data_IF_258920922555
#
_entry.id   IF_258920922555
#
_cell.length_a   1.000
_cell.length_b   1.000
_cell.length_c   1.000
_cell.angle_alpha   90.00
_cell.angle_beta   90.00
_cell.angle_gamma   90.00
#
_symmetry.space_group_name_H-M   'P 1'
#
loop_
_entity.id
_entity.type
_entity.pdbx_description
1 polymer ?
#
# COMPACT_ATOMS: atom_id res chain seq x y z
N UNK A 1 18.59 25.16 0.64
CA UNK A 1 18.14 23.62 -0.51
C UNK A 1 16.65 24.31 -1.41
N UNK A 2 17.72 24.09 -2.66
CA UNK A 2 16.44 24.58 -3.26
C UNK A 2 15.68 23.55 -4.03
N UNK A 3 14.59 23.64 -3.24
CA UNK A 3 13.35 21.67 -3.25
C UNK A 3 12.84 22.34 -4.36
N UNK A 4 13.37 21.53 -5.70
CA UNK A 4 13.05 21.90 -7.25
C UNK A 4 11.62 21.74 -7.16
N UNK A 5 10.37 22.05 -7.56
CA UNK A 5 9.32 22.10 -7.82
C UNK A 5 9.23 20.72 -8.98
N UNK A 6 8.99 19.44 -8.95
CA UNK A 6 9.34 18.83 -9.76
C UNK A 6 7.20 18.14 -9.71
N UNK A 7 7.19 17.83 -11.33
CA UNK A 7 5.98 17.57 -11.31
C UNK A 7 6.06 15.99 -10.85
N UNK A 8 4.65 15.18 -10.83
CA UNK A 8 4.64 13.79 -10.06
C UNK A 8 5.17 12.92 -11.15
N UNK A 9 4.82 13.28 -12.61
CA UNK A 9 5.20 12.48 -13.59
C UNK A 9 7.03 12.35 -13.48
N UNK A 10 7.67 13.47 -13.29
CA UNK A 10 9.09 13.80 -13.56
C UNK A 10 10.11 12.97 -12.45
N UNK A 11 9.08 13.12 -11.27
CA UNK A 11 9.52 12.30 -9.82
C UNK A 11 9.69 11.00 -10.22
N UNK A 12 8.58 10.34 -10.69
CA UNK A 12 8.46 8.88 -10.76
C UNK A 12 8.98 8.36 -12.13
N UNK A 13 9.49 9.09 -13.20
CA UNK A 13 10.31 8.66 -13.90
C UNK A 13 11.59 8.38 -13.80
N UNK A 14 12.04 9.67 -13.06
CA UNK A 14 13.34 9.56 -12.38
C UNK A 14 13.43 8.51 -11.14
N UNK A 15 12.26 7.41 -10.60
CA UNK A 15 12.61 6.93 -9.71
C UNK A 15 12.33 5.56 -10.60
N UNK A 16 12.07 5.07 -11.63
CA UNK A 16 11.69 4.34 -12.49
C UNK A 16 10.55 3.61 -12.16
N UNK A 17 9.81 4.44 -12.03
CA UNK A 17 8.58 3.82 -11.31
C UNK A 17 7.03 4.14 -11.82
N UNK A 18 5.86 3.09 -12.30
CA UNK A 18 4.93 3.45 -12.67
C UNK A 18 4.02 4.32 -11.64
N UNK A 19 3.79 5.35 -12.03
CA UNK A 19 2.34 6.25 -11.44
C UNK A 19 1.23 5.58 -11.56
N UNK A 20 0.76 4.98 -12.14
CA UNK A 20 -0.93 3.99 -11.62
C UNK A 20 -0.14 3.02 -10.83
N UNK A 21 0.79 2.07 -11.36
CA UNK A 21 0.68 1.11 -10.02
C UNK A 21 1.16 1.71 -8.45
N UNK A 22 1.93 2.72 -8.55
CA UNK A 22 1.91 3.73 -6.94
C UNK A 22 0.26 3.86 -6.78
N UNK A 23 -0.23 4.85 -7.60
CA UNK A 23 -1.69 5.25 -6.78
C UNK A 23 -2.46 4.14 -6.71
N UNK A 24 -2.56 2.92 -7.50
CA UNK A 24 -3.49 1.94 -7.05
C UNK A 24 -3.03 1.34 -5.67
N UNK A 25 -1.87 0.63 -5.84
CA UNK A 25 -0.95 0.38 -4.34
C UNK A 25 -1.59 1.63 -3.20
N UNK A 26 -1.56 2.66 -3.56
CA UNK A 26 -1.81 3.43 -2.10
C UNK A 26 -3.46 3.57 -2.17
N UNK A 27 -4.17 3.60 -2.80
CA UNK A 27 -5.72 3.12 -2.92
C UNK A 27 -5.87 1.62 -2.08
N UNK A 28 -5.15 0.94 -2.41
CA UNK A 28 -5.42 -0.12 -1.79
C UNK A 28 -5.06 -0.31 -0.22
N UNK A 29 -3.84 0.48 -0.31
CA UNK A 29 -3.59 0.34 1.44
C UNK A 29 -4.52 0.69 2.30
N UNK A 30 -4.74 2.45 1.77
CA UNK A 30 -6.11 3.47 2.11
C UNK A 30 -7.14 2.54 2.38
N UNK A 31 -7.54 1.47 1.76
CA UNK A 31 -8.78 0.35 1.94
C UNK A 31 -8.26 -0.47 3.15
N UNK A 32 -7.31 -1.05 2.94
CA UNK A 32 -6.49 -1.65 4.68
C UNK A 32 -6.70 -0.72 5.83
N UNK A 33 -6.15 0.19 5.81
CA UNK A 33 -6.19 0.75 6.88
C UNK A 33 -7.60 0.73 7.36
N UNK A 34 -8.84 1.66 6.23
CA UNK A 34 -10.01 1.50 6.90
C UNK A 34 -10.71 0.29 7.53
N UNK A 35 -10.08 -0.74 6.93
CA UNK A 35 -10.56 -2.40 7.46
C UNK A 35 -9.87 -2.82 8.28
N UNK A 36 -8.81 -2.28 8.84
CA UNK A 36 -7.96 -2.78 10.19
C UNK A 36 -8.81 -2.20 11.12
N UNK A 37 -8.95 -0.77 10.98
CA UNK A 37 -9.51 -0.17 12.14
C UNK A 37 -11.02 -0.33 12.57
N UNK A 38 -11.68 -0.64 11.05
CA UNK A 38 -13.39 -1.31 11.68
C UNK A 38 -12.99 -2.28 12.38
N UNK A 39 -12.51 -3.20 12.41
CA UNK A 39 -12.17 -5.06 12.64
C UNK A 39 -11.41 -4.43 14.16
N UNK A 40 -11.05 -3.02 14.70
CA UNK A 40 -10.51 -3.05 15.90
C UNK A 40 -9.21 -3.56 16.32
N UNK A 41 -8.24 -3.79 15.04
CA UNK A 41 -6.94 -4.46 15.04
C UNK A 41 -6.35 -3.69 15.18
N UNK A 42 -4.75 -3.64 16.27
CA UNK A 42 -3.86 -2.96 16.43
C UNK A 42 -2.91 -2.87 15.45
N UNK A 43 -1.98 -1.72 14.84
CA UNK A 43 -1.01 -2.10 13.90
C UNK A 43 0.41 -3.38 14.51
N UNK A 44 0.43 -3.46 15.42
CA UNK A 44 1.03 -4.83 16.36
C UNK A 44 0.62 -5.85 16.08
N UNK A 45 -0.86 -5.87 16.45
CA UNK A 45 -1.20 -7.53 16.34
C UNK A 45 -1.96 -7.92 14.32
N UNK A 46 -1.85 -7.00 14.08
CA UNK A 46 -1.75 -7.60 12.48
C UNK A 46 -0.63 -7.61 12.08
N UNK A 47 0.38 -7.07 12.39
CA UNK A 47 2.22 -7.10 12.83
C UNK A 47 2.35 -8.88 13.04
N UNK A 48 1.89 -8.98 14.09
CA UNK A 48 1.92 -10.68 14.65
C UNK A 48 1.21 -11.73 13.85
N UNK A 49 -0.11 -11.40 13.34
CA UNK A 49 -0.58 -12.61 12.53
C UNK A 49 0.25 -12.60 10.91
N UNK A 50 0.57 -11.20 10.55
CA UNK A 50 1.88 -11.77 9.18
C UNK A 50 2.97 -12.20 9.55
N UNK A 51 3.03 -12.37 10.61
CA UNK A 51 4.85 -12.86 10.96
C UNK A 51 5.81 -11.93 10.71
N UNK A 52 5.69 -9.92 10.48
CA UNK A 52 6.08 -9.00 10.26
C UNK A 52 6.00 -8.46 11.25
N UNK A 53 7.22 -7.21 11.55
CA UNK A 53 7.44 -6.07 12.53
C UNK A 53 6.13 -5.08 12.47
N UNK A 54 6.12 -5.01 13.12
CA UNK A 54 4.84 -3.47 13.47
C UNK A 54 5.18 -2.33 12.95
N UNK A 55 6.50 -1.94 12.93
CA UNK A 55 7.29 -0.86 11.64
C UNK A 55 6.97 -1.03 10.33
N UNK A 56 7.20 -2.02 9.66
CA UNK A 56 6.87 -3.07 9.16
C UNK A 56 5.27 -2.74 8.02
N UNK A 57 4.27 -2.28 9.11
CA UNK A 57 2.79 -2.31 9.13
C UNK A 57 2.91 -0.93 9.11
N UNK A 58 3.12 -0.08 9.73
CA UNK A 58 3.25 1.18 10.07
C UNK A 58 4.05 2.01 8.83
N UNK A 59 5.34 1.28 7.86
CA UNK A 59 5.50 1.77 6.79
C UNK A 59 4.76 1.52 5.49
N UNK A 60 3.94 0.26 5.52
CA UNK A 60 2.98 -0.29 4.69
C UNK A 60 1.66 1.22 4.27
N UNK A 61 1.40 1.57 5.87
CA UNK A 61 0.15 1.99 6.29
C UNK A 61 0.31 3.65 6.06
N UNK A 62 1.77 3.94 6.10
CA UNK A 62 1.99 5.36 5.91
C UNK A 62 1.75 5.94 4.68
N UNK A 63 2.48 5.02 3.48
CA UNK A 63 2.16 5.15 2.22
C UNK A 63 3.53 5.75 1.77
N UNK A 64 4.58 5.45 2.31
CA UNK A 64 5.73 5.94 2.40
C UNK A 64 6.92 4.91 1.79
N UNK A 65 7.23 5.13 0.74
CA UNK A 65 8.28 3.85 0.36
C UNK A 65 7.33 2.61 -0.25
N UNK A 66 6.04 3.01 -0.66
CA UNK A 66 5.17 2.09 -1.06
C UNK A 66 5.49 1.61 -2.47
N UNK A 67 6.59 2.11 -3.38
CA UNK A 67 6.95 1.88 -4.85
C UNK A 67 7.19 -0.20 -4.72
N UNK A 68 8.00 -0.05 -3.36
CA UNK A 68 8.92 -1.57 -3.28
C UNK A 68 7.97 -2.59 -2.42
N UNK A 69 6.48 -1.98 -2.14
CA UNK A 69 5.52 -3.16 -1.43
C UNK A 69 5.11 -3.60 -2.74
N UNK A 70 4.91 -5.26 -2.78
CA UNK A 70 4.53 -5.59 -4.16
C UNK A 70 2.57 -5.63 -3.84
N UNK A 71 1.85 -6.26 -4.73
CA UNK A 71 0.82 -6.14 -4.40
C UNK A 71 0.09 -7.47 -3.97
N UNK A 72 0.66 -8.99 -3.76
CA UNK A 72 1.02 -10.19 -3.04
C UNK A 72 1.12 -9.62 -1.40
N UNK A 73 1.87 -8.77 -1.03
CA UNK A 73 1.86 -8.23 0.41
C UNK A 73 0.57 -7.35 0.71
N UNK A 74 -0.06 -6.67 -0.30
CA UNK A 74 -1.47 -5.70 -0.02
C UNK A 74 -2.44 -6.62 0.35
N UNK A 75 -2.22 -8.01 -0.58
CA UNK A 75 -3.43 -9.00 -0.67
C UNK A 75 -3.33 -9.75 0.47
N UNK A 76 -2.21 -10.08 0.65
CA UNK A 76 -1.72 -11.18 1.97
C UNK A 76 -2.75 -10.68 3.29
N UNK A 77 -2.76 -9.57 3.58
CA UNK A 77 -2.94 -8.36 4.79
C UNK A 77 -4.31 -8.64 4.08
N UNK A 78 -5.50 -8.52 3.14
CA UNK A 78 -6.89 -8.54 3.33
C UNK A 78 -7.35 -10.12 3.79
N UNK A 79 -6.65 -11.28 3.19
CA UNK A 79 -6.60 -12.49 3.67
C UNK A 79 -6.29 -12.60 4.90
N UNK A 80 -5.80 -12.00 5.60
CA UNK A 80 -5.25 -12.33 7.40
C UNK A 80 -6.50 -10.98 8.20
N UNK A 81 -7.03 -10.43 7.38
CA UNK A 81 -7.52 -9.34 8.00
C UNK A 81 -9.62 -10.12 7.80
N UNK A 82 -9.68 -11.13 7.22
CA UNK A 82 -10.54 -11.98 6.88
C UNK A 82 -11.64 -12.11 5.54
N UNK A 83 -10.64 -11.03 4.60
CA UNK A 83 -11.60 -10.44 3.30
C UNK A 83 -11.27 -11.71 2.32
N UNK A 84 -12.28 -11.75 1.27
CA UNK A 84 -11.92 -12.07 0.09
C UNK A 84 -11.83 -11.41 -0.82
N UNK A 85 -11.14 -11.23 -1.98
CA UNK A 85 -11.22 -10.58 -3.38
C UNK A 85 -11.32 -11.02 -4.70
N UNK A 86 -11.76 -10.48 -5.54
CA UNK A 86 -11.21 -10.89 -6.98
C UNK A 86 -10.89 -9.74 -7.31
N UNK A 87 -9.89 -9.87 -8.52
CA UNK A 87 -9.16 -9.36 -9.73
C UNK A 87 -9.93 -9.50 -11.19
N UNK A 88 -10.27 -7.98 -10.93
CA UNK A 88 -10.76 -7.78 -12.59
C UNK A 88 -10.25 -6.59 -13.26
N UNK A 89 -10.01 -6.82 -14.38
CA UNK A 89 -9.57 -6.21 -15.73
C UNK A 89 -10.35 -5.09 -15.74
N UNK A 90 -10.15 -4.23 -16.04
CA UNK A 90 -10.42 -2.89 -16.83
C UNK A 90 -9.49 -2.44 -18.00
N UNK A 91 -10.08 -1.82 -18.97
CA UNK A 91 -9.37 -1.21 -20.24
C UNK A 91 -8.32 -0.01 -19.37
N UNK A 92 -7.48 0.54 -19.49
CA UNK A 92 -6.49 1.72 -19.49
C UNK A 92 -7.50 2.68 -19.77
N UNK A 93 -8.00 3.48 -19.74
CA UNK A 93 -8.48 4.72 -20.15
C UNK A 93 -7.61 5.70 -21.08
#
# INVERSE_FOLDING_TARGET
>A
MAWKEMSVEEVAESLGVDVAEVKEKQNLIQQIVKLRKARKISQSALAKMLGVTQSRIAQIESGIGTAYVTFDVLLNILLVLGYKFRIILKKAA
#
